data_IF_634217077272
#
_entry.id   IF_634217077272
#
_cell.length_a   1.000
_cell.length_b   1.000
_cell.length_c   1.000
_cell.angle_alpha   90.00
_cell.angle_beta   90.00
_cell.angle_gamma   90.00
#
_symmetry.space_group_name_H-M   'P 1'
#
loop_
_entity.id
_entity.type
_entity.pdbx_description
1 polymer ?
#
# COMPACT_ATOMS: atom_id res chain seq x y z
N UNK A 1 3.53 17.55 -5.92
CA UNK A 1 2.15 17.19 -5.16
C UNK A 1 1.88 15.73 -5.09
N UNK A 2 0.85 15.85 -3.97
CA UNK A 2 0.72 14.43 -3.53
C UNK A 2 0.19 13.92 -4.80
N UNK A 3 -0.02 12.49 -4.69
CA UNK A 3 -0.67 11.61 -5.90
C UNK A 3 -1.75 10.41 -5.27
N UNK A 4 -2.65 9.95 -6.08
CA UNK A 4 -3.17 8.21 -5.18
C UNK A 4 -3.71 7.39 -6.33
N UNK A 5 -3.66 6.71 -5.81
CA UNK A 5 -4.05 4.92 -6.81
C UNK A 5 -4.30 3.79 -6.24
N UNK A 6 -5.49 3.54 -6.61
CA UNK A 6 -5.91 2.19 -6.26
C UNK A 6 -5.00 1.08 -6.86
N UNK A 7 -4.54 0.44 -6.29
CA UNK A 7 -4.02 -0.91 -6.80
C UNK A 7 -4.48 -1.99 -6.14
N UNK A 8 -4.36 -3.17 -6.69
CA UNK A 8 -4.76 -4.71 -6.13
C UNK A 8 -3.52 -5.25 -5.73
N UNK A 9 -3.15 -5.65 -4.78
CA UNK A 9 -1.82 -6.42 -3.91
C UNK A 9 -2.33 -7.61 -3.12
N UNK A 10 -1.55 -8.75 -3.24
CA UNK A 10 -1.73 -10.02 -2.27
C UNK A 10 -1.70 -9.16 -0.41
N UNK A 11 -2.28 -9.93 0.58
CA UNK A 11 -2.26 -10.02 1.91
C UNK A 11 -0.82 -9.34 2.34
N UNK A 12 0.03 -10.43 1.40
CA UNK A 12 1.55 -10.64 1.96
C UNK A 12 2.63 -9.17 1.54
N UNK A 13 2.01 -8.99 0.15
CA UNK A 13 2.26 -7.74 -0.46
C UNK A 13 2.03 -6.63 0.53
N UNK A 14 0.88 -6.29 0.82
CA UNK A 14 0.55 -5.30 1.70
C UNK A 14 1.18 -5.02 2.82
N UNK A 15 1.62 -6.27 4.00
CA UNK A 15 2.13 -6.38 5.16
C UNK A 15 3.39 -5.77 4.88
N UNK A 16 4.28 -6.59 3.63
CA UNK A 16 5.73 -6.18 4.01
C UNK A 16 6.23 -4.62 3.10
N UNK A 17 5.02 -4.00 2.25
CA UNK A 17 5.05 -2.95 2.02
C UNK A 17 5.20 -1.45 3.47
N UNK A 18 4.19 -2.32 3.96
CA UNK A 18 3.30 -1.40 5.39
C UNK A 18 4.44 -1.48 6.43
N UNK A 19 4.97 -2.52 6.32
CA UNK A 19 6.22 -2.68 7.67
C UNK A 19 7.25 -1.68 7.04
N UNK A 20 7.96 -1.88 5.69
CA UNK A 20 9.24 -1.24 5.01
C UNK A 20 8.57 0.32 5.17
N UNK A 21 7.03 0.64 4.97
CA UNK A 21 7.04 2.27 5.12
C UNK A 21 7.29 2.85 6.87
N UNK A 22 6.45 1.63 7.34
CA UNK A 22 6.79 2.04 9.59
C UNK A 22 8.17 2.42 9.64
N UNK A 23 9.41 1.72 8.64
CA UNK A 23 10.61 1.95 9.28
C UNK A 23 11.61 2.94 8.38
N UNK A 24 10.77 4.09 7.85
CA UNK A 24 11.38 4.84 6.87
C UNK A 24 10.57 6.10 6.32
N UNK A 25 10.96 7.00 5.91
CA UNK A 25 10.40 8.01 5.17
C UNK A 25 9.65 8.31 4.00
N UNK A 26 9.61 6.81 3.62
CA UNK A 26 8.64 5.85 2.42
C UNK A 26 9.86 5.51 1.63
N UNK A 27 9.03 4.67 0.68
CA UNK A 27 9.23 3.35 -0.26
C UNK A 27 9.45 3.33 -1.75
N UNK A 28 9.75 3.56 -2.32
CA UNK A 28 10.34 3.45 -4.08
C UNK A 28 9.42 2.00 -4.65
N UNK A 29 8.49 2.17 -5.35
CA UNK A 29 7.17 1.16 -5.77
C UNK A 29 7.27 1.62 -7.35
N UNK A 30 6.92 0.49 -8.00
CA UNK A 30 6.63 0.21 -9.25
C UNK A 30 4.76 0.14 -9.21
N UNK A 31 4.30 1.76 -9.49
CA UNK A 31 2.60 1.20 -9.99
C UNK A 31 2.68 1.18 -11.19
N UNK A 32 3.29 1.02 -12.37
CA UNK A 32 2.97 0.67 -13.28
C UNK A 32 2.74 -0.64 -13.91
N UNK A 33 2.68 -0.76 -15.11
CA UNK A 33 3.02 -2.13 -15.78
C UNK A 33 4.31 -2.79 -16.05
N UNK A 34 4.31 -4.04 -16.11
CA UNK A 34 6.01 -4.44 -16.82
C UNK A 34 6.13 -3.67 -18.02
N UNK A 35 5.25 -3.46 -18.80
CA UNK A 35 5.48 -2.64 -19.88
C UNK A 35 5.80 -1.39 -20.36
N UNK A 36 5.18 -0.75 -18.92
CA UNK A 36 5.67 0.32 -18.73
C UNK A 36 5.35 1.00 -17.38
N UNK A 37 6.78 0.20 -16.94
CA UNK A 37 7.03 0.70 -15.26
C UNK A 37 7.04 1.91 -14.95
N UNK A 38 6.56 2.79 -14.03
CA UNK A 38 6.13 3.82 -13.02
C UNK A 38 6.59 3.52 -11.73
N UNK A 39 8.04 4.24 -11.82
CA UNK A 39 8.69 4.02 -10.10
C UNK A 39 8.58 5.40 -9.26
N UNK A 40 7.43 4.85 -8.65
CA UNK A 40 7.25 6.38 -7.34
C UNK A 40 7.64 6.20 -6.22
N UNK A 41 7.90 7.23 -5.02
CA UNK A 41 7.83 7.39 -3.75
C UNK A 41 6.48 6.97 -3.44
N UNK A 42 6.20 6.28 -2.78
CA UNK A 42 5.00 5.82 -1.60
C UNK A 42 5.78 6.36 -0.33
N UNK A 43 4.42 7.34 0.12
CA UNK A 43 4.74 8.21 1.22
C UNK A 43 3.64 7.35 2.57
N UNK A 44 2.24 6.60 1.73
CA UNK A 44 1.47 5.34 2.59
C UNK A 44 0.38 5.03 1.89
N UNK A 45 0.18 4.11 2.44
CA UNK A 45 -1.15 2.82 2.03
C UNK A 45 -2.15 2.87 3.01
N UNK A 46 -3.06 2.64 2.12
CA UNK A 46 -4.51 1.86 3.76
C UNK A 46 -5.18 0.98 2.47
N UNK A 47 -6.06 0.14 3.27
CA UNK A 47 -6.57 -0.58 2.46
C UNK A 47 -7.94 0.05 2.38
N UNK A 48 -8.72 -0.29 0.94
CA UNK A 48 -10.03 -0.36 0.80
C UNK A 48 -11.07 -1.03 1.59
N UNK A 49 -10.91 -1.49 2.50
CA UNK A 49 -11.81 -1.80 3.72
C UNK A 49 -12.18 -1.32 4.86
N UNK A 50 -13.22 -0.35 4.73
CA UNK A 50 -13.34 0.28 6.02
C UNK A 50 -13.02 1.09 6.95
N UNK A 51 -13.04 2.66 6.92
CA UNK A 51 -12.47 3.54 7.52
C UNK A 51 -12.30 2.89 9.16
N UNK A 52 -13.13 2.47 9.70
CA UNK A 52 -13.03 1.18 10.91
C UNK A 52 -12.28 0.32 11.25
N UNK A 53 -11.85 -0.11 9.90
CA UNK A 53 -11.12 -1.20 10.18
C UNK A 53 -9.56 -1.55 10.12
N UNK A 54 -9.46 -0.09 9.96
CA UNK A 54 -7.87 0.26 10.35
C UNK A 54 -7.37 1.42 11.27
N UNK A 55 -8.32 1.70 12.51
CA UNK A 55 -8.39 2.12 13.48
C UNK A 55 -7.63 1.59 14.90
N UNK A 56 -7.76 0.51 14.57
CA UNK A 56 -7.45 -0.28 15.40
C UNK A 56 -6.13 -0.96 15.55
N UNK A 57 -5.09 -0.15 15.81
CA UNK A 57 -3.28 -0.54 16.36
C UNK A 57 -3.01 -1.95 16.50
N UNK A 58 -4.03 -2.64 17.34
CA UNK A 58 -4.01 -3.54 17.87
C UNK A 58 -5.00 -4.89 17.17
N UNK A 59 -5.51 -4.68 16.22
CA UNK A 59 -5.97 -5.75 15.54
C UNK A 59 -5.86 -5.44 13.83
N UNK A 60 -4.75 -5.81 13.65
CA UNK A 60 -4.64 -6.19 12.09
C UNK A 60 -5.22 -7.41 12.05
N UNK A 61 -6.69 -7.30 11.85
CA UNK A 61 -6.94 -7.92 11.48
C UNK A 61 -6.57 -9.44 10.35
N UNK A 62 -6.43 -10.25 11.06
CA UNK A 62 -5.74 -11.61 10.75
C UNK A 62 -6.03 -11.96 9.15
N UNK A 63 -5.14 -11.14 8.25
CA UNK A 63 -5.17 -10.87 6.74
C UNK A 63 -4.49 -12.57 6.42
N UNK A 64 -5.36 -12.84 5.33
CA UNK A 64 -4.73 -14.18 4.81
C UNK A 64 -3.65 -13.46 3.81
N UNK A 65 -2.69 -14.18 4.05
CA UNK A 65 -1.75 -13.50 2.77
C UNK A 65 -1.83 -14.27 1.68
N UNK A 66 -2.97 -14.89 1.31
CA UNK A 66 -3.20 -15.28 0.27
C UNK A 66 -3.82 -14.28 -0.82
N UNK A 67 -4.95 -13.73 -0.08
CA UNK A 67 -6.20 -13.01 -0.48
C UNK A 67 -5.49 -11.77 -1.21
N UNK A 68 -6.25 -11.46 -2.61
CA UNK A 68 -5.98 -10.00 -2.72
C UNK A 68 -6.99 -9.00 -2.57
N UNK A 69 -6.49 -8.08 -2.18
CA UNK A 69 -6.83 -7.32 -1.56
C UNK A 69 -6.91 -5.63 -2.01
N UNK A 70 -7.49 -4.78 -2.02
CA UNK A 70 -7.55 -3.84 -2.68
C UNK A 70 -6.64 -2.51 -1.71
N UNK A 71 -6.15 -2.02 -2.57
CA UNK A 71 -5.08 -0.59 -1.16
C UNK A 71 -5.47 0.40 -2.12
N UNK A 72 -5.73 1.91 -1.20
CA UNK A 72 -5.05 2.98 -1.92
C UNK A 72 -3.75 3.06 -1.33
N UNK A 73 -3.04 3.92 -2.47
CA UNK A 73 -1.62 4.12 -2.05
C UNK A 73 -1.65 5.89 -2.08
N UNK A 74 -0.84 6.25 -1.47
CA UNK A 74 -0.45 7.63 -1.51
C UNK A 74 1.15 7.93 -2.18
N UNK A 75 1.51 8.58 -3.48
CA UNK A 75 2.95 8.85 -3.17
C UNK A 75 2.86 9.73 -4.01
N UNK A 76 4.12 10.11 -3.99
CA UNK A 76 5.13 11.52 -4.59
C UNK A 76 4.92 11.90 -6.13
N UNK A 77 3.91 12.63 -6.73
CA UNK A 77 3.98 12.69 -7.89
C UNK A 77 4.99 14.20 -8.19
N UNK A 78 6.09 13.92 -9.10
CA UNK A 78 6.79 14.85 -9.49
C UNK A 78 5.71 15.74 -10.95
#
# INVERSE_FOLDING_TARGET
MTAEKMIIITGKQYLELKQSLESGEGLTYNIGTDKHPEMVKITNMYMDTDPDFTRNSGQFAKMSESLNVQVKMEYLAE
#
